data_IF_001163187714
#
_entry.id   IF_001163187714
#
_cell.length_a   1.000
_cell.length_b   1.000
_cell.length_c   1.000
_cell.angle_alpha   90.00
_cell.angle_beta   90.00
_cell.angle_gamma   90.00
#
_symmetry.space_group_name_H-M   'P 1'
#
loop_
_entity.id
_entity.type
_entity.pdbx_description
1 polymer ?
#
# COMPACT_ATOMS: atom_id res chain seq x y z
N UNK A 1 -22.26 -18.77 45.71
CA UNK A 1 -21.80 -18.85 44.46
C UNK A 1 -20.49 -18.09 44.41
N UNK A 2 -19.49 -19.09 44.35
CA UNK A 2 -17.63 -18.97 44.25
C UNK A 2 -17.65 -18.40 43.17
N UNK A 3 -17.19 -16.95 42.92
CA UNK A 3 -16.50 -16.06 41.32
C UNK A 3 -15.24 -17.12 41.67
N UNK A 4 -14.99 -17.74 40.75
CA UNK A 4 -13.59 -18.53 39.98
C UNK A 4 -13.15 -17.27 39.34
N UNK A 5 -12.34 -16.26 40.04
CA UNK A 5 -11.07 -15.68 39.40
C UNK A 5 -10.16 -16.54 38.19
N UNK A 6 -10.97 -16.37 37.01
CA UNK A 6 -10.41 -16.97 35.48
C UNK A 6 -9.04 -15.49 35.46
N UNK A 7 -7.54 -16.16 36.27
CA UNK A 7 -6.68 -16.36 35.70
C UNK A 7 -6.60 -15.26 34.50
N UNK A 8 -6.25 -13.91 34.55
CA UNK A 8 -6.36 -13.13 33.09
C UNK A 8 -4.89 -13.98 32.60
N UNK A 9 -5.10 -14.69 31.41
CA UNK A 9 -3.79 -15.50 30.83
C UNK A 9 -3.03 -14.81 30.21
N UNK A 10 -1.92 -14.83 31.18
CA UNK A 10 -0.56 -14.36 30.75
C UNK A 10 -0.27 -14.05 28.85
N UNK A 11 -0.36 -12.55 28.41
CA UNK A 11 -0.70 -12.14 27.37
C UNK A 11 1.12 -12.15 26.64
N UNK A 12 1.13 -13.39 25.96
CA UNK A 12 2.02 -13.75 25.12
C UNK A 12 3.23 -12.51 24.39
N UNK A 13 4.11 -12.38 25.76
CA UNK A 13 5.19 -11.02 25.13
C UNK A 13 5.18 -11.66 23.29
N UNK A 14 5.09 -10.44 22.43
CA UNK A 14 6.04 -9.99 20.99
C UNK A 14 7.20 -10.58 21.03
N UNK A 15 7.42 -11.07 20.27
CA UNK A 15 8.61 -11.93 19.68
C UNK A 15 9.89 -11.21 19.76
N UNK A 16 11.26 -11.31 20.18
CA UNK A 16 12.20 -10.07 20.41
C UNK A 16 12.67 -10.51 18.91
N UNK A 17 12.28 -11.34 18.16
CA UNK A 17 12.79 -11.53 16.64
C UNK A 17 12.00 -10.50 15.94
N UNK A 18 12.57 -10.10 14.83
CA UNK A 18 11.83 -9.15 13.75
C UNK A 18 11.59 -10.34 12.80
N UNK A 19 12.77 -11.03 12.76
CA UNK A 19 12.57 -12.48 11.19
C UNK A 19 12.18 -13.54 11.96
N UNK A 20 11.56 -14.37 11.07
CA UNK A 20 11.25 -15.36 11.59
C UNK A 20 11.48 -16.73 10.22
N UNK A 21 13.30 -16.58 9.74
CA UNK A 21 13.59 -17.30 8.63
C UNK A 21 13.19 -19.12 8.42
N UNK A 22 12.83 -19.69 9.43
CA UNK A 22 12.18 -21.38 9.35
C UNK A 22 10.30 -20.98 9.15
N UNK A 23 9.90 -20.02 9.29
CA UNK A 23 8.49 -20.30 9.32
C UNK A 23 8.86 -19.42 7.82
N UNK A 24 9.62 -18.65 6.99
CA UNK A 24 9.48 -18.21 5.78
C UNK A 24 9.40 -19.15 4.85
N UNK A 25 8.60 -18.97 3.63
CA UNK A 25 8.23 -19.74 2.72
C UNK A 25 7.14 -18.50 0.75
N UNK A 26 8.01 -18.75 0.59
CA UNK A 26 7.82 -17.92 -1.02
C UNK A 26 6.52 -18.59 -1.54
N UNK A 27 5.41 -19.11 -1.06
CA UNK A 27 4.39 -19.09 -1.97
C UNK A 27 4.32 -19.00 -3.35
N UNK A 28 3.05 -19.57 -4.09
CA UNK A 28 3.37 -19.25 -5.30
C UNK A 28 2.71 -17.85 -5.58
N UNK A 29 1.79 -17.27 -4.92
CA UNK A 29 1.04 -15.74 -4.71
C UNK A 29 2.22 -15.17 -5.10
N UNK A 30 3.35 -14.67 -3.64
CA UNK A 30 4.22 -14.14 -3.53
C UNK A 30 5.20 -14.25 -5.05
N UNK A 31 5.50 -15.45 -5.37
CA UNK A 31 6.58 -15.56 -6.88
C UNK A 31 5.57 -14.89 -8.06
N UNK A 32 4.74 -15.09 -8.25
CA UNK A 32 3.27 -14.67 -8.67
C UNK A 32 3.35 -13.07 -9.07
N UNK A 33 3.34 -12.05 -7.68
CA UNK A 33 3.61 -11.02 -7.31
C UNK A 33 4.89 -10.12 -7.82
N UNK A 34 6.27 -10.93 -7.36
CA UNK A 34 7.58 -10.84 -7.59
C UNK A 34 7.45 -10.91 -9.22
N UNK A 35 7.30 -11.80 -9.82
CA UNK A 35 7.45 -11.69 -11.40
C UNK A 35 7.02 -10.88 -12.09
N UNK A 36 5.39 -10.42 -11.56
CA UNK A 36 4.69 -9.11 -12.03
C UNK A 36 5.86 -7.45 -11.89
N UNK A 37 6.16 -7.53 -10.56
CA UNK A 37 6.67 -6.27 -10.48
C UNK A 37 8.41 -6.50 -11.08
N UNK A 38 8.79 -7.43 -11.01
CA UNK A 38 10.25 -7.96 -11.74
C UNK A 38 9.57 -7.31 -13.33
N UNK A 39 8.63 -7.53 -14.28
CA UNK A 39 8.24 -7.45 -15.59
C UNK A 39 7.88 -6.09 -15.90
N UNK A 40 7.21 -5.49 -14.99
CA UNK A 40 7.52 -3.43 -14.80
C UNK A 40 8.63 -3.44 -14.64
N UNK A 41 9.93 -3.51 -14.04
CA UNK A 41 11.04 -3.19 -13.32
C UNK A 41 12.12 -3.35 -15.42
N UNK A 42 11.24 -4.55 -15.91
CA UNK A 42 11.94 -4.78 -17.17
C UNK A 42 11.75 -3.63 -18.04
N UNK A 43 10.15 -3.71 -18.30
CA UNK A 43 9.50 -2.68 -18.99
C UNK A 43 10.32 -0.91 -19.20
N UNK A 44 10.37 -1.01 -17.27
CA UNK A 44 11.12 0.71 -17.18
C UNK A 44 12.59 0.43 -17.89
N UNK A 45 13.18 -0.36 -17.41
CA UNK A 45 14.55 -0.55 -17.88
C UNK A 45 14.82 -0.71 -19.41
N UNK A 46 13.84 -1.15 -20.47
CA UNK A 46 13.80 -1.38 -21.62
C UNK A 46 13.36 -0.12 -22.59
N UNK A 47 12.81 1.31 -21.42
CA UNK A 47 12.50 2.67 -22.09
C UNK A 47 14.09 3.32 -22.12
N UNK A 48 14.72 3.39 -21.23
CA UNK A 48 16.05 3.60 -20.85
C UNK A 48 15.87 4.80 -20.15
N UNK A 49 17.39 5.82 -20.12
CA UNK A 49 17.42 6.67 -19.08
C UNK A 49 17.74 6.41 -18.05
N UNK A 50 18.45 7.55 -17.08
CA UNK A 50 19.15 7.27 -15.75
C UNK A 50 17.69 7.26 -15.32
N UNK A 51 16.88 7.88 -15.22
CA UNK A 51 15.52 7.73 -14.27
C UNK A 51 15.18 6.50 -14.48
N UNK A 52 14.50 6.23 -15.47
CA UNK A 52 13.79 4.89 -15.30
C UNK A 52 14.79 3.40 -14.88
N UNK A 53 16.08 3.68 -15.43
CA UNK A 53 17.01 2.46 -14.75
C UNK A 53 16.71 2.60 -13.29
N UNK A 54 17.21 4.08 -12.67
CA UNK A 54 17.03 3.74 -10.97
C UNK A 54 15.63 3.34 -10.51
N UNK A 55 14.57 3.89 -11.37
CA UNK A 55 13.39 3.29 -10.62
C UNK A 55 12.99 2.16 -10.99
N UNK A 56 13.41 1.42 -11.93
CA UNK A 56 13.43 -0.31 -12.11
C UNK A 56 14.42 -1.13 -11.31
N UNK A 57 15.47 -0.35 -10.86
CA UNK A 57 16.56 -0.64 -9.51
C UNK A 57 15.73 -0.81 -8.14
N UNK A 58 15.52 0.28 -7.77
CA UNK A 58 14.50 0.90 -6.90
C UNK A 58 13.14 -0.35 -6.47
N UNK A 59 12.82 -0.21 -7.74
CA UNK A 59 11.35 -0.81 -6.80
C UNK A 59 11.62 -2.96 -7.22
N UNK A 60 12.46 -3.34 -7.73
CA UNK A 60 13.16 -4.26 -7.36
C UNK A 60 13.86 -4.57 -5.62
N UNK A 61 13.97 -3.75 -5.32
CA UNK A 61 15.25 -3.68 -4.24
C UNK A 61 14.17 -3.46 -3.10
N UNK A 62 12.69 -2.80 -3.17
CA UNK A 62 11.20 -2.56 -2.39
C UNK A 62 11.17 -4.09 -2.51
N UNK A 63 11.20 -4.74 -3.41
CA UNK A 63 10.07 -5.75 -3.93
C UNK A 63 10.93 -7.23 -2.76
N UNK A 64 12.19 -7.08 -2.86
CA UNK A 64 12.69 -7.54 -2.20
C UNK A 64 12.91 -7.51 -0.69
N UNK A 65 12.91 -6.54 -0.40
CA UNK A 65 13.10 -5.60 1.17
C UNK A 65 12.02 -6.19 1.96
N UNK A 66 10.05 -5.99 1.12
CA UNK A 66 9.14 -6.84 1.35
C UNK A 66 8.90 -8.35 1.35
N UNK A 67 9.89 -8.68 0.66
CA UNK A 67 10.05 -10.49 0.40
C UNK A 67 10.47 -10.69 1.80
N UNK A 68 11.56 -10.51 2.73
CA UNK A 68 12.74 -10.66 3.65
C UNK A 68 11.06 -11.48 4.49
N UNK A 69 11.86 -12.56 5.47
CA UNK A 69 11.43 -13.21 6.53
C UNK A 69 10.73 -12.41 7.46
N UNK A 70 10.04 -11.30 7.46
CA UNK A 70 9.57 -10.95 8.34
C UNK A 70 8.16 -11.70 9.18
N UNK A 71 8.44 -11.67 10.59
CA UNK A 71 7.50 -12.83 11.31
C UNK A 71 5.77 -12.29 11.28
N UNK A 72 5.86 -13.16 11.36
CA UNK A 72 4.02 -13.59 11.20
C UNK A 72 3.45 -14.64 12.12
N UNK A 73 2.30 -14.35 12.86
CA UNK A 73 2.01 -13.03 12.54
C UNK A 73 1.70 -11.71 12.83
N UNK A 74 1.96 -10.57 12.16
CA UNK A 74 2.25 -9.32 12.11
C UNK A 74 1.70 -8.52 13.73
N UNK A 75 0.88 -8.70 14.20
CA UNK A 75 0.62 -8.55 15.49
C UNK A 75 1.29 -8.90 17.03
N UNK A 76 2.24 -10.09 16.99
CA UNK A 76 3.05 -10.18 17.67
C UNK A 76 4.45 -9.95 17.51
N UNK A 77 4.85 -9.58 16.95
CA UNK A 77 5.66 -8.40 16.47
C UNK A 77 6.27 -7.10 17.65
N UNK A 78 7.34 -6.24 17.74
CA UNK A 78 7.67 -5.09 18.22
C UNK A 78 7.01 -4.06 17.42
N UNK A 79 6.76 -2.88 17.81
CA UNK A 79 6.53 -1.66 17.00
C UNK A 79 7.77 -1.22 16.63
N UNK A 80 8.90 -1.24 16.83
CA UNK A 80 9.99 -0.57 15.96
C UNK A 80 10.26 -1.82 14.84
N UNK A 81 9.96 -3.41 14.82
CA UNK A 81 10.23 -4.21 13.93
C UNK A 81 8.39 -3.91 12.97
N UNK A 82 7.72 -3.44 13.18
CA UNK A 82 6.52 -3.09 12.34
C UNK A 82 6.70 -1.75 11.80
N UNK A 83 7.60 -0.88 12.45
CA UNK A 83 7.93 0.44 11.28
C UNK A 83 8.79 0.07 10.57
N UNK A 84 10.20 -0.79 11.22
CA UNK A 84 11.17 -1.11 9.91
C UNK A 84 10.50 -1.57 8.55
N UNK A 85 9.76 -2.47 8.83
CA UNK A 85 8.82 -3.71 7.59
C UNK A 85 7.94 -2.28 6.66
N UNK A 86 7.32 -1.42 7.64
CA UNK A 86 6.56 -0.21 6.76
C UNK A 86 6.90 0.50 6.04
N UNK A 87 8.37 1.10 6.62
CA UNK A 87 9.06 2.28 5.98
C UNK A 87 10.26 1.36 4.46
N UNK A 88 10.54 -0.16 5.13
CA UNK A 88 11.30 -0.66 4.04
C UNK A 88 10.56 -0.65 2.71
N UNK A 89 8.56 -0.80 2.77
CA UNK A 89 7.72 -0.45 2.03
C UNK A 89 7.33 0.99 1.75
N UNK A 90 8.20 1.93 1.98
CA UNK A 90 7.96 3.30 1.21
C UNK A 90 8.94 3.51 0.79
N UNK A 91 10.03 2.63 0.73
CA UNK A 91 11.56 2.91 -0.17
C UNK A 91 11.32 3.18 -1.35
N UNK A 92 10.16 2.69 -2.34
CA UNK A 92 10.49 3.06 -3.59
C UNK A 92 9.43 4.34 -3.59
N UNK A 93 8.27 4.30 -3.39
CA UNK A 93 7.68 5.68 -3.01
C UNK A 93 8.05 7.00 -2.88
N UNK A 94 9.09 6.97 -1.84
CA UNK A 94 9.86 8.11 -1.30
C UNK A 94 10.67 8.75 -2.44
N UNK A 95 12.01 7.54 -3.06
CA UNK A 95 12.51 7.96 -3.86
C UNK A 95 12.35 7.88 -5.13
N UNK A 96 11.13 7.91 -5.43
CA UNK A 96 10.20 7.63 -7.07
C UNK A 96 9.56 9.55 -6.96
N UNK A 97 9.24 9.86 -5.70
CA UNK A 97 8.93 11.36 -5.65
C UNK A 97 10.19 12.45 -5.56
N UNK A 98 11.03 11.49 -4.98
CA UNK A 98 12.30 12.26 -4.91
C UNK A 98 12.86 13.04 -5.94
N UNK A 99 13.11 11.64 -6.74
CA UNK A 99 13.69 11.48 -8.33
C UNK A 99 13.21 12.25 -9.31
N UNK A 100 11.78 12.29 -9.33
CA UNK A 100 11.36 12.53 -10.44
C UNK A 100 10.76 13.96 -10.49
N UNK A 101 10.68 15.03 -8.70
CA UNK A 101 10.77 16.24 -8.35
C UNK A 101 12.15 16.63 -9.55
N UNK A 102 13.55 16.31 -8.72
CA UNK A 102 14.76 16.62 -8.85
C UNK A 102 15.21 16.49 -10.36
N UNK A 103 14.47 15.58 -11.23
CA UNK A 103 15.36 15.38 -12.66
C UNK A 103 13.98 15.51 -13.59
N UNK A 104 12.87 15.68 -13.43
CA UNK A 104 11.81 15.70 -14.12
C UNK A 104 10.55 16.67 -13.72
N UNK A 105 10.91 17.92 -13.24
CA UNK A 105 9.47 18.53 -12.55
C UNK A 105 8.74 18.78 -13.24
N UNK A 106 8.72 19.29 -14.42
CA UNK A 106 7.59 19.54 -15.88
C UNK A 106 6.07 18.85 -15.32
N UNK A 107 6.11 17.37 -14.59
CA UNK A 107 5.10 16.62 -14.75
C UNK A 107 4.58 17.52 -13.18
N UNK A 108 5.32 18.11 -12.36
CA UNK A 108 4.13 18.64 -11.42
C UNK A 108 3.47 19.98 -11.85
N UNK A 109 3.73 20.64 -12.81
CA UNK A 109 3.16 21.73 -13.52
C UNK A 109 2.35 21.25 -14.47
N UNK A 110 1.93 19.82 -14.59
CA UNK A 110 0.95 19.04 -15.59
C UNK A 110 -0.30 19.05 -14.74
N UNK A 111 -0.88 20.13 -14.84
CA UNK A 111 -2.92 20.19 -14.56
C UNK A 111 -3.48 19.92 -15.20
N UNK A 112 -4.71 19.33 -14.86
CA UNK A 112 -5.84 18.84 -15.06
C UNK A 112 -6.50 19.60 -15.23
N UNK A 113 -7.85 19.76 -16.11
CA UNK A 113 -8.75 20.72 -16.42
C UNK A 113 -9.78 19.87 -14.79
N UNK A 114 -10.55 21.18 -13.95
CA UNK A 114 -11.10 21.27 -13.11
C UNK A 114 -12.40 19.87 -12.90
N UNK A 115 -12.81 19.59 -14.08
CA UNK A 115 -13.77 18.22 -13.77
C UNK A 115 -13.43 17.36 -14.03
N UNK A 116 -11.84 16.55 -14.07
CA UNK A 116 -11.49 15.41 -13.41
C UNK A 116 -11.25 15.14 -12.27
N UNK A 117 -11.10 16.15 -11.06
CA UNK A 117 -11.46 16.18 -9.85
C UNK A 117 -12.62 16.17 -9.31
N UNK A 118 -13.86 15.96 -9.87
CA UNK A 118 -14.75 15.48 -9.96
C UNK A 118 -15.00 14.31 -10.29
N UNK A 119 -14.45 13.64 -11.30
CA UNK A 119 -14.03 12.35 -11.86
C UNK A 119 -13.80 11.69 -10.85
N UNK A 120 -12.75 12.16 -10.20
CA UNK A 120 -11.79 11.59 -9.10
C UNK A 120 -12.23 11.20 -8.13
N UNK A 121 -13.35 11.68 -7.34
CA UNK A 121 -14.27 11.96 -6.79
C UNK A 121 -15.27 10.84 -6.75
N UNK A 122 -15.64 10.72 -7.61
CA UNK A 122 -16.39 10.01 -8.27
C UNK A 122 -16.09 8.47 -7.93
N UNK A 123 -14.75 8.47 -8.92
CA UNK A 123 -13.62 7.23 -8.98
C UNK A 123 -13.23 6.62 -7.77
N UNK A 124 -12.84 7.86 -6.24
CA UNK A 124 -13.01 7.03 -5.23
C UNK A 124 -14.47 6.38 -4.31
N UNK A 125 -15.30 7.34 -4.53
CA UNK A 125 -16.84 6.89 -4.20
C UNK A 125 -16.89 5.64 -4.70
N UNK A 126 -16.65 5.00 -6.25
CA UNK A 126 -17.09 3.64 -6.38
C UNK A 126 -15.66 2.73 -5.78
N UNK A 127 -14.91 3.34 -5.73
CA UNK A 127 -13.88 1.98 -5.17
C UNK A 127 -14.18 1.62 -3.22
N UNK A 128 -14.52 2.73 -2.78
CA UNK A 128 -15.11 2.56 -1.39
C UNK A 128 -16.28 1.74 -1.54
N UNK A 129 -17.16 1.96 -2.34
CA UNK A 129 -18.66 1.10 -2.17
C UNK A 129 -18.38 -0.51 -2.78
N UNK A 130 -17.73 -0.40 -3.83
CA UNK A 130 -16.99 -1.51 -4.49
C UNK A 130 -15.88 -2.44 -2.94
N UNK A 131 -15.75 -1.85 -2.27
CA UNK A 131 -14.92 -2.39 -1.13
C UNK A 131 -15.85 -3.00 -0.09
N UNK A 132 -17.58 -2.62 0.28
CA UNK A 132 -18.33 -2.91 0.71
C UNK A 132 -17.99 -2.49 2.11
N UNK A 133 -17.98 -1.32 2.41
CA UNK A 133 -16.83 -0.74 3.47
C UNK A 133 -18.00 -0.19 4.33
N UNK A 134 -18.94 -0.26 4.80
CA UNK A 134 -20.24 0.12 5.94
C UNK A 134 -19.66 1.45 6.66
N UNK A 135 -19.83 2.23 6.21
CA UNK A 135 -19.36 3.74 6.35
C UNK A 135 -20.18 4.20 7.80
N UNK A 136 -21.83 3.91 7.96
CA UNK A 136 -21.92 4.12 9.04
C UNK A 136 -21.38 3.36 9.72
N UNK A 137 -20.77 1.76 9.94
CA UNK A 137 -20.32 1.55 10.80
C UNK A 137 -18.94 1.90 10.86
N UNK A 138 -18.53 2.45 10.47
CA UNK A 138 -16.86 2.79 10.44
C UNK A 138 -16.81 4.37 11.49
N UNK A 139 -18.02 5.16 11.40
CA UNK A 139 -18.21 6.21 11.89
C UNK A 139 -18.77 6.04 13.56
N UNK A 140 -19.38 5.56 13.39
CA UNK A 140 -19.85 4.80 14.91
C UNK A 140 -18.44 4.12 15.53
N UNK A 141 -17.68 3.80 14.78
CA UNK A 141 -16.39 2.83 15.55
C UNK A 141 -17.33 1.07 15.92
N UNK A 142 -18.19 0.89 15.43
CA UNK A 142 -18.63 -0.67 15.43
C UNK A 142 -17.41 -1.40 14.63
N UNK A 143 -17.44 -0.70 13.46
CA UNK A 143 -16.06 -2.01 12.84
C UNK A 143 -14.46 -1.68 13.25
N UNK A 144 -14.37 -0.76 14.03
CA UNK A 144 -13.03 -0.70 15.00
C UNK A 144 -13.35 -1.60 16.07
N UNK A 145 -14.82 -1.76 16.83
CA UNK A 145 -14.88 -2.43 17.77
C UNK A 145 -14.72 -3.84 16.95
N UNK A 146 -15.43 -4.52 15.77
CA UNK A 146 -15.52 -6.11 15.26
C UNK A 146 -14.00 -5.96 15.23
N UNK A 147 -13.34 -5.15 14.79
CA UNK A 147 -11.85 -5.77 14.36
C UNK A 147 -10.96 -5.96 15.09
N UNK A 148 -11.40 -5.79 16.36
CA UNK A 148 -10.51 -5.54 17.66
C UNK A 148 -9.51 -4.57 17.79
N UNK A 149 -8.75 -4.47 19.04
CA UNK A 149 -7.70 -3.50 19.26
C UNK A 149 -6.19 -3.91 18.42
N UNK A 150 -5.75 -2.90 18.04
CA UNK A 150 -4.28 -3.03 17.42
C UNK A 150 -3.72 -2.38 18.19
N UNK A 151 -2.31 -2.70 18.49
CA UNK A 151 -0.40 -1.88 19.42
C UNK A 151 -0.83 -0.75 18.30
N UNK A 152 -0.64 0.62 19.47
CA UNK A 152 -0.38 1.98 19.16
C UNK A 152 0.40 2.03 17.76
N UNK A 153 1.59 1.43 17.96
CA UNK A 153 2.75 1.84 17.01
C UNK A 153 2.18 1.25 15.92
N UNK A 154 0.95 -0.19 15.71
CA UNK A 154 0.97 -0.70 14.52
C UNK A 154 -0.05 0.10 13.95
N UNK A 155 -0.87 0.39 14.28
CA UNK A 155 -1.70 1.39 14.23
C UNK A 155 -1.40 2.26 13.07
N UNK A 156 -0.59 3.54 14.34
CA UNK A 156 0.13 4.70 13.56
C UNK A 156 0.63 4.35 12.40
N UNK A 157 1.74 3.21 12.52
CA UNK A 157 2.75 2.68 10.95
C UNK A 157 1.41 2.79 9.88
N UNK A 158 0.45 1.88 10.61
CA UNK A 158 -0.61 1.50 9.34
C UNK A 158 -1.40 2.92 8.51
N UNK A 159 -1.76 3.56 9.83
CA UNK A 159 -2.53 5.14 9.00
C UNK A 159 -1.03 5.90 8.56
N UNK A 160 -0.02 6.05 9.32
CA UNK A 160 1.01 6.68 8.41
C UNK A 160 0.83 6.32 6.58
N UNK A 161 1.52 5.20 6.83
CA UNK A 161 1.94 4.47 5.38
C UNK A 161 0.63 4.42 4.08
N UNK A 162 -0.28 4.07 4.82
CA UNK A 162 -1.97 4.13 4.28
C UNK A 162 -2.00 6.39 3.65
N UNK A 163 -1.47 7.02 4.58
CA UNK A 163 -1.63 8.38 4.12
C UNK A 163 -0.69 8.87 3.37
N UNK A 164 0.53 8.12 3.52
CA UNK A 164 1.85 8.93 2.66
C UNK A 164 2.09 8.50 1.26
N UNK A 165 1.75 6.77 1.29
CA UNK A 165 1.77 5.66 0.55
C UNK A 165 1.69 6.39 -1.13
N UNK A 166 0.30 6.94 -1.04
CA UNK A 166 -0.60 7.37 -2.02
C UNK A 166 0.24 8.06 -2.76
N UNK A 167 1.01 9.25 -2.67
CA UNK A 167 1.30 10.29 -3.19
C UNK A 167 2.92 9.44 -3.47
N UNK A 168 3.82 8.34 -3.35
CA UNK A 168 4.27 8.00 -3.98
C UNK A 168 4.42 6.79 -4.79
N UNK A 169 3.24 5.98 -4.58
CA UNK A 169 2.53 4.80 -5.13
C UNK A 169 2.02 5.93 -6.61
N UNK A 170 1.61 6.57 -6.76
CA UNK A 170 1.48 7.19 -7.94
C UNK A 170 2.53 7.63 -8.80
N UNK A 171 3.60 8.22 -7.74
CA UNK A 171 4.70 8.43 -8.72
C UNK A 171 5.48 7.33 -9.04
N UNK A 172 5.69 5.65 -8.90
CA UNK A 172 6.12 5.11 -8.86
C UNK A 172 5.66 4.25 -10.34
N UNK A 173 4.40 4.40 -9.91
CA UNK A 173 2.90 3.53 -11.19
C UNK A 173 2.50 4.21 -12.06
N UNK A 174 2.52 5.29 -12.18
CA UNK A 174 1.08 6.17 -13.24
C UNK A 174 2.12 7.03 -13.77
N UNK A 175 3.40 7.89 -12.86
CA UNK A 175 4.48 8.48 -13.91
C UNK A 175 4.96 8.29 -14.84
N UNK A 176 5.41 6.91 -15.00
CA UNK A 176 5.51 6.20 -16.06
C UNK A 176 5.41 6.86 -17.48
N UNK A 177 3.79 6.35 -16.89
CA UNK A 177 2.89 6.31 -18.66
C UNK A 177 3.04 7.79 -18.74
N UNK A 178 3.48 9.06 -18.01
CA UNK A 178 3.52 9.96 -18.75
C UNK A 178 4.70 10.69 -19.11
N UNK A 179 5.88 9.62 -18.67
CA UNK A 179 6.98 10.40 -19.24
C UNK A 179 7.81 9.77 -20.14
N UNK A 180 7.11 8.81 -20.32
CA UNK A 180 7.69 7.18 -21.44
C UNK A 180 6.70 7.17 -22.89
N UNK A 181 7.54 6.94 -23.81
CA UNK A 181 7.13 6.52 -25.26
C UNK A 181 7.00 5.22 -25.55
N UNK A 182 6.54 4.43 -25.73
CA UNK A 182 5.12 4.06 -25.78
C UNK A 182 4.65 4.29 -23.89
N UNK A 183 3.45 5.18 -23.98
CA UNK A 183 3.06 5.36 -22.71
C UNK A 183 2.17 3.96 -22.16
N UNK A 184 1.17 3.14 -23.10
CA UNK A 184 0.14 2.31 -23.12
C UNK A 184 0.81 1.04 -22.36
N UNK A 185 1.83 0.68 -22.82
CA UNK A 185 2.74 -0.87 -22.45
C UNK A 185 3.35 -0.60 -21.07
N UNK A 186 4.17 0.31 -20.41
CA UNK A 186 4.86 0.64 -19.55
C UNK A 186 3.81 1.21 -18.52
N UNK A 187 2.59 1.65 -18.41
CA UNK A 187 1.31 2.02 -17.86
C UNK A 187 0.59 0.87 -17.60
N UNK A 188 0.40 0.18 -18.42
CA UNK A 188 -0.16 -1.18 -17.75
C UNK A 188 0.58 -1.92 -17.22
N UNK A 189 2.05 -2.20 -17.14
CA UNK A 189 2.76 -3.26 -16.45
C UNK A 189 2.87 -2.37 -15.27
N UNK A 190 3.00 -1.13 -15.01
CA UNK A 190 2.51 -0.25 -13.72
C UNK A 190 1.54 -0.68 -12.94
N UNK A 191 0.20 -0.63 -13.56
CA UNK A 191 -1.02 -1.32 -13.18
C UNK A 191 -0.77 -2.80 -12.18
N UNK A 192 -0.55 -3.70 -13.67
CA UNK A 192 -0.21 -4.71 -12.82
C UNK A 192 0.87 -4.73 -11.74
N UNK A 193 1.96 -4.27 -11.78
CA UNK A 193 3.08 -4.21 -10.56
C UNK A 193 2.50 -3.32 -9.53
N UNK A 194 1.38 -2.16 -9.44
CA UNK A 194 0.69 -1.80 -8.31
C UNK A 194 -0.25 -2.90 -7.51
N UNK A 195 -1.23 -3.41 -8.54
CA UNK A 195 -1.74 -4.59 -7.85
C UNK A 195 -1.08 -5.66 -7.27
N UNK A 196 0.19 -6.32 -7.62
CA UNK A 196 1.26 -7.32 -7.39
C UNK A 196 2.00 -6.94 -6.06
N UNK A 197 2.07 -5.67 -5.54
CA UNK A 197 2.77 -5.23 -4.92
C UNK A 197 2.48 -5.33 -3.62
N UNK A 198 0.85 -5.43 -3.33
CA UNK A 198 -0.03 -5.93 -2.26
C UNK A 198 0.26 -7.07 -1.83
N UNK A 199 0.58 -7.87 -2.20
CA UNK A 199 1.11 -9.12 -2.19
C UNK A 199 2.14 -10.14 -2.05
N UNK A 200 3.21 -8.78 -2.25
CA UNK A 200 4.19 -9.78 -1.80
C UNK A 200 4.57 -9.92 -0.46
N UNK A 201 4.07 -9.07 0.47
CA UNK A 201 4.50 -8.66 2.05
C UNK A 201 3.54 -10.21 2.38
N UNK A 202 4.96 -10.61 3.46
CA UNK A 202 4.12 -12.15 4.43
C UNK A 202 2.81 -11.79 4.79
N UNK A 203 2.24 -12.70 5.30
CA UNK A 203 0.71 -12.65 6.20
C UNK A 203 -0.12 -12.19 4.91
N UNK A 204 -1.27 -12.37 5.32
CA UNK A 204 -2.48 -12.42 4.29
C UNK A 204 -3.25 -10.90 4.54
N UNK A 205 -2.53 -10.30 5.88
CA UNK A 205 -3.01 -8.22 5.86
C UNK A 205 -4.66 -8.53 5.70
N UNK A 206 -5.61 -9.40 5.78
CA UNK A 206 -6.71 -9.11 5.82
C UNK A 206 -7.02 -9.39 3.53
N UNK A 207 -6.11 -8.80 3.32
CA UNK A 207 -5.65 -9.06 1.88
C UNK A 207 -5.66 -10.72 0.92
N UNK A 208 -6.33 -10.76 0.07
CA UNK A 208 -6.71 -11.93 -0.41
C UNK A 208 -8.26 -12.71 -0.62
N UNK A 209 -8.76 -12.26 -0.07
CA UNK A 209 -10.19 -12.33 -0.50
C UNK A 209 -10.41 -12.04 -2.06
N UNK A 210 -11.22 -12.12 -2.84
CA UNK A 210 -11.67 -12.50 -4.37
C UNK A 210 -12.01 -10.68 -4.76
N UNK A 211 -12.99 -10.40 -3.34
CA UNK A 211 -13.12 -9.11 -3.18
C UNK A 211 -11.82 -7.77 -3.63
N UNK A 212 -11.34 -7.97 -2.60
CA UNK A 212 -10.22 -7.38 -2.00
C UNK A 212 -9.02 -7.11 -3.44
N UNK A 213 -8.93 -8.19 -3.77
CA UNK A 213 -8.38 -8.37 -5.25
C UNK A 213 -9.15 -7.71 -6.40
N UNK A 214 -10.16 -7.52 -6.52
CA UNK A 214 -10.96 -7.04 -7.46
C UNK A 214 -11.39 -5.71 -7.08
N UNK A 215 -10.86 -5.00 -6.34
CA UNK A 215 -10.96 -3.62 -5.73
C UNK A 215 -9.09 -2.85 -5.98
N UNK A 216 -8.61 -4.14 -5.81
CA UNK A 216 -6.87 -3.46 -6.49
C UNK A 216 -7.24 -3.46 -7.89
N UNK A 217 -7.48 -4.48 -8.80
CA UNK A 217 -8.11 -4.50 -9.79
C UNK A 217 -8.56 -2.96 -10.32
N UNK A 218 -9.42 -3.05 -9.90
CA UNK A 218 -9.79 -1.89 -10.36
C UNK A 218 -9.85 -0.58 -9.74
N UNK A 219 -8.80 -0.17 -9.00
CA UNK A 219 -7.98 0.97 -8.64
C UNK A 219 -6.88 1.22 -9.02
N UNK A 220 -5.98 -0.09 -9.55
CA UNK A 220 -5.05 0.10 -10.74
C UNK A 220 -5.62 0.25 -12.31
N UNK A 221 -6.66 -0.17 -12.50
CA UNK A 221 -7.38 -0.12 -13.81
C UNK A 221 -7.55 1.45 -14.10
N UNK A 222 -8.23 1.97 -13.29
CA UNK A 222 -8.83 3.31 -13.25
C UNK A 222 -8.30 4.49 -12.63
N UNK A 223 -7.10 4.54 -11.53
CA UNK A 223 -6.15 5.67 -11.88
C UNK A 223 -5.16 5.66 -12.73
N UNK A 224 -4.34 4.67 -12.89
CA UNK A 224 -3.67 4.78 -14.46
C UNK A 224 -4.89 5.28 -15.93
N UNK A 225 -6.33 5.02 -16.15
CA UNK A 225 -6.84 5.36 -16.39
C UNK A 225 -7.25 7.39 -16.76
N UNK A 226 -7.87 7.44 -15.22
CA UNK A 226 -7.50 8.82 -14.96
C UNK A 226 -6.26 9.73 -15.26
N UNK A 227 -4.84 9.11 -14.98
CA UNK A 227 -3.53 9.57 -14.96
C UNK A 227 -3.52 9.86 -16.57
N UNK A 228 -3.74 8.68 -17.62
CA UNK A 228 -3.70 8.67 -18.49
C UNK A 228 -4.29 9.98 -20.01
N UNK A 229 -5.72 10.03 -18.99
CA UNK A 229 -6.89 10.82 -19.96
C UNK A 229 -6.46 12.40 -19.84
N UNK A 230 -6.50 12.69 -18.26
CA UNK A 230 -6.36 13.33 -18.18
C UNK A 230 -5.25 14.31 -18.37
N UNK A 231 -3.62 13.46 -18.69
CA UNK A 231 -2.33 13.88 -18.58
C UNK A 231 -1.97 14.35 -17.29
N UNK A 232 -2.46 14.02 -16.47
CA UNK A 232 -1.77 14.25 -14.91
C UNK A 232 -2.03 13.67 -13.91
N UNK A 233 -1.27 13.74 -12.75
CA UNK A 233 -1.10 12.81 -12.24
C UNK A 233 -2.41 13.09 -10.47
N UNK A 234 -2.60 14.13 -10.67
CA UNK A 234 -3.60 14.96 -9.37
C UNK A 234 -4.77 14.34 -9.48
N UNK A 235 -5.38 13.84 -10.55
CA UNK A 235 -7.15 13.32 -10.70
C UNK A 235 -7.08 11.77 -9.65
N UNK A 236 -5.59 11.09 -10.39
CA UNK A 236 -5.71 9.86 -9.64
C UNK A 236 -5.24 10.27 -8.29
N UNK A 237 -4.14 10.86 -7.88
CA UNK A 237 -3.38 11.08 -6.33
C UNK A 237 -5.19 11.40 -5.90
N UNK A 238 -5.93 12.35 -5.88
CA UNK A 238 -7.27 12.78 -5.31
C UNK A 238 -8.11 11.58 -4.91
N UNK A 239 -7.86 10.44 -6.48
CA UNK A 239 -8.66 9.58 -6.24
C UNK A 239 -8.23 8.48 -4.90
N UNK A 240 -7.32 8.15 -5.01
CA UNK A 240 -6.28 7.59 -4.10
C UNK A 240 -6.59 7.67 -2.64
N UNK A 241 -5.80 9.23 -2.18
CA UNK A 241 -6.01 9.22 -0.95
C UNK A 241 -7.35 9.30 -0.47
N UNK A 242 -8.48 9.52 -1.24
CA UNK A 242 -9.78 9.96 -0.68
C UNK A 242 -10.49 8.03 -0.22
N UNK A 243 -9.76 7.18 -1.66
CA UNK A 243 -9.67 5.78 -1.43
C UNK A 243 -9.66 5.07 0.41
N UNK A 244 -8.20 5.91 0.58
CA UNK A 244 -7.37 5.29 1.43
C UNK A 244 -7.89 6.11 2.97
N UNK A 245 -8.47 6.90 3.02
CA UNK A 245 -9.12 7.73 4.16
C UNK A 245 -9.74 6.53 5.27
N UNK A 246 -10.66 5.42 4.51
CA UNK A 246 -11.22 4.98 5.14
C UNK A 246 -10.83 3.91 6.11
N UNK A 247 -9.73 3.66 5.52
CA UNK A 247 -8.64 2.82 5.99
C UNK A 247 -7.97 3.40 7.26
N UNK A 248 -7.53 4.82 7.17
CA UNK A 248 -6.71 5.88 7.54
C UNK A 248 -8.16 5.83 9.07
N UNK A 249 -8.89 5.88 9.16
CA UNK A 249 -9.90 6.09 10.28
C UNK A 249 -9.52 5.06 11.09
N UNK A 250 -9.82 3.69 10.41
CA UNK A 250 -10.40 2.61 11.13
C UNK A 250 -9.44 2.02 11.82
N UNK A 251 -7.64 2.37 11.41
CA UNK A 251 -6.44 2.22 11.78
C UNK A 251 -6.38 2.65 13.69
N UNK A 252 -6.86 4.40 13.06
CA UNK A 252 -6.89 5.04 14.07
C UNK A 252 -7.36 4.69 15.35
N UNK A 253 -8.85 4.16 15.38
CA UNK A 253 -10.04 3.64 15.38
C UNK A 253 -9.80 2.62 16.34
N UNK A 254 -8.87 1.80 15.71
CA UNK A 254 -8.43 0.18 16.59
C UNK A 254 -7.64 0.60 17.36
N UNK A 255 -6.13 2.09 17.30
CA UNK A 255 -5.56 2.17 18.10
C UNK A 255 -5.83 2.23 19.64
N UNK A 256 -5.42 0.93 20.66
CA UNK A 256 -5.53 0.64 21.90
C UNK A 256 -4.27 1.27 22.53
N UNK A 257 -4.28 1.78 23.94
CA UNK A 257 -3.28 2.29 24.47
C UNK A 257 -2.42 1.26 25.55
N UNK A 258 -3.36 0.07 25.34
CA UNK A 258 -3.04 -1.19 26.47
C UNK A 258 -1.26 -1.52 26.40
N UNK A 259 -0.37 -0.94 27.46
CA UNK A 259 -0.01 -1.24 28.74
C UNK A 259 0.75 -2.31 28.29
N UNK A 260 1.94 -2.31 27.98
CA UNK A 260 3.25 -3.42 28.04
C UNK A 260 3.98 -3.28 27.14
N UNK A 261 3.86 -2.77 26.45
CA UNK A 261 4.81 -2.81 25.31
C UNK A 261 6.46 -1.84 24.49
N UNK A 262 6.87 -1.06 25.55
CA UNK A 262 7.91 -0.22 25.47
C UNK A 262 9.28 -1.04 24.77
#
# INVERSE_FOLDING_TARGET
MTVTNVRAGRVRRPYATSFDRPGWTLDSRRLIAMSCVAAFSVGLWSVGGDWARVMAIVVIVEALLMCLPWRVPRTMRSGVSFWAETLCGLLAPIVAVTMTVVTRPAWLTAGADWWWFGAAVAVAAGLIALSDLRLPSLLSGELAFVFGPTPRAHGAARAFATTVCAVGEEAVFRVPALLVSPAAPVGLLGAIAFVARHHIQPGTNRRGTIRSTMVEIAAGVLLLGLTVASGSIYPALLAHILNNIPNVILELQRENDDRGWT
#
